data_IF_667568766657
#
_entry.id   IF_667568766657
#
_cell.length_a   1.000
_cell.length_b   1.000
_cell.length_c   1.000
_cell.angle_alpha   90.00
_cell.angle_beta   90.00
_cell.angle_gamma   90.00
#
_symmetry.space_group_name_H-M   'P 1'
#
loop_
_entity.id
_entity.type
_entity.pdbx_description
1 polymer ?
#
# COMPACT_ATOMS: atom_id res chain seq x y z
N UNK A 1 34.33 15.72 -41.17
CA UNK A 1 33.29 16.31 -39.83
C UNK A 1 31.91 15.52 -40.20
N UNK A 2 31.46 16.00 -41.07
CA UNK A 2 29.90 15.16 -41.36
C UNK A 2 29.54 14.07 -41.15
N UNK A 3 30.48 12.56 -41.04
CA UNK A 3 30.28 11.41 -40.74
C UNK A 3 30.60 11.43 -39.59
N UNK A 4 31.40 12.15 -38.72
CA UNK A 4 31.57 12.12 -37.18
C UNK A 4 30.36 12.90 -36.28
N UNK A 5 29.52 13.84 -36.96
CA UNK A 5 28.54 14.11 -36.72
C UNK A 5 27.25 13.62 -37.13
N UNK A 6 27.25 12.66 -37.49
CA UNK A 6 26.48 11.24 -38.33
C UNK A 6 26.47 10.35 -37.14
N UNK A 7 27.62 9.89 -36.55
CA UNK A 7 27.98 8.43 -35.71
C UNK A 7 27.57 9.09 -34.74
N UNK A 8 27.57 10.41 -33.95
CA UNK A 8 27.39 11.06 -32.60
C UNK A 8 26.54 10.77 -32.85
N UNK A 9 25.44 11.18 -33.72
CA UNK A 9 24.02 11.51 -33.23
C UNK A 9 23.20 10.13 -33.26
N UNK A 10 23.68 8.87 -34.27
CA UNK A 10 22.72 7.96 -33.96
C UNK A 10 23.27 7.32 -32.64
N UNK A 11 24.63 7.40 -32.21
CA UNK A 11 24.89 7.13 -30.78
C UNK A 11 23.91 7.70 -29.43
N UNK A 12 23.62 9.43 -29.60
CA UNK A 12 22.52 9.64 -28.74
C UNK A 12 21.51 9.26 -28.89
N UNK A 13 20.59 8.33 -30.25
CA UNK A 13 19.65 7.79 -30.32
C UNK A 13 19.45 6.55 -29.54
N UNK A 14 20.33 5.85 -29.19
CA UNK A 14 20.45 4.58 -28.91
C UNK A 14 20.34 4.31 -27.90
N UNK A 15 20.73 5.55 -26.69
CA UNK A 15 21.44 6.17 -25.64
C UNK A 15 19.37 6.24 -25.04
N UNK A 16 18.85 6.76 -25.58
CA UNK A 16 17.15 7.20 -25.12
C UNK A 16 16.75 6.05 -25.78
N UNK A 17 16.87 4.71 -25.75
CA UNK A 17 15.94 3.64 -26.23
C UNK A 17 16.20 2.67 -25.43
N UNK A 18 16.99 2.88 -24.24
CA UNK A 18 17.61 2.06 -23.54
C UNK A 18 16.63 1.98 -22.17
N UNK A 19 15.38 0.95 -21.54
CA UNK A 19 14.64 0.94 -20.63
C UNK A 19 15.43 -0.48 -19.64
N UNK A 20 16.15 0.61 -18.99
CA UNK A 20 16.89 -0.68 -17.77
C UNK A 20 16.54 -0.76 -16.70
N UNK A 21 15.36 -0.10 -16.73
CA UNK A 21 14.34 -0.51 -15.13
C UNK A 21 12.81 -1.12 -15.22
N UNK A 22 12.22 -2.24 -15.32
CA UNK A 22 11.19 -2.78 -15.27
C UNK A 22 10.57 -2.42 -13.48
N UNK A 23 9.46 -1.51 -13.80
CA UNK A 23 9.37 -1.28 -12.88
C UNK A 23 8.32 -2.40 -12.13
N UNK A 24 9.11 -2.66 -11.05
CA UNK A 24 8.50 -4.21 -10.50
C UNK A 24 7.21 -3.65 -9.31
N UNK A 25 6.83 -2.64 -9.57
CA UNK A 25 5.61 -1.85 -9.03
C UNK A 25 4.32 -2.58 -9.42
N UNK A 26 3.32 -2.84 -8.70
CA UNK A 26 1.98 -3.40 -9.33
C UNK A 26 1.20 -2.27 -9.47
N UNK A 27 -0.01 -1.95 -10.07
CA UNK A 27 -1.09 -0.98 -10.37
C UNK A 27 -1.32 -0.56 -9.06
N UNK A 28 -1.77 0.39 -8.94
CA UNK A 28 -2.68 1.07 -7.58
C UNK A 28 -3.43 0.16 -7.59
N UNK A 29 -4.10 0.05 -5.53
CA UNK A 29 -5.22 -1.07 -5.26
C UNK A 29 -4.81 -2.60 -5.36
N UNK A 30 -3.04 -2.69 -6.31
CA UNK A 30 -3.01 -4.32 -6.46
C UNK A 30 -2.11 -4.89 -4.89
N UNK A 31 -1.78 -3.66 -3.92
CA UNK A 31 -1.06 -4.47 -3.17
C UNK A 31 0.04 -3.48 -3.23
N UNK A 32 1.37 -3.04 -2.36
CA UNK A 32 2.89 -2.59 -2.38
C UNK A 32 3.45 -3.28 -3.29
N UNK A 33 3.61 -4.66 -2.84
CA UNK A 33 4.56 -5.70 -3.92
C UNK A 33 3.65 -7.32 -4.23
N UNK A 34 3.71 -7.28 -5.10
CA UNK A 34 3.19 -9.01 -5.23
C UNK A 34 4.77 -9.72 -5.66
N UNK A 35 5.04 -10.27 -5.07
CA UNK A 35 6.12 -11.59 -4.78
C UNK A 35 5.67 -12.73 -5.13
N UNK A 36 6.59 -13.45 -6.58
CA UNK A 36 6.24 -14.74 -6.97
C UNK A 36 7.84 -15.18 -7.18
N UNK A 37 7.94 -16.98 -6.77
CA UNK A 37 8.86 -17.33 -6.77
C UNK A 37 9.61 -17.58 -8.23
N UNK A 38 10.50 -17.59 -8.84
CA UNK A 38 10.66 -18.24 -9.60
C UNK A 38 10.51 -19.22 -10.67
N UNK A 39 10.05 -20.32 -9.73
CA UNK A 39 9.80 -21.84 -9.61
C UNK A 39 8.02 -22.14 -9.47
N UNK A 40 7.49 -20.72 -9.16
CA UNK A 40 6.11 -20.81 -8.58
C UNK A 40 5.73 -21.94 -7.48
N UNK A 41 6.95 -21.92 -6.64
CA UNK A 41 6.94 -22.67 -5.55
C UNK A 41 6.09 -21.89 -4.15
N UNK A 42 6.10 -20.34 -4.22
CA UNK A 42 5.40 -19.61 -3.57
C UNK A 42 4.94 -18.17 -4.21
N UNK A 43 4.23 -17.38 -2.93
CA UNK A 43 3.83 -16.41 -3.52
C UNK A 43 4.23 -15.48 -2.62
N UNK A 44 3.71 -14.06 -2.39
CA UNK A 44 3.70 -12.82 -1.05
C UNK A 44 3.70 -11.48 -1.68
N UNK A 45 2.11 -11.32 -1.54
CA UNK A 45 1.15 -10.06 -1.75
C UNK A 45 1.68 -8.98 -0.30
N UNK A 46 2.46 -8.37 -0.35
CA UNK A 46 2.09 -7.34 0.45
C UNK A 46 1.27 -6.03 0.14
N UNK A 47 0.38 -6.02 0.93
CA UNK A 47 -0.26 -4.80 0.88
C UNK A 47 -0.50 -4.47 2.22
N UNK A 48 -0.97 -2.63 2.11
CA UNK A 48 -1.71 -1.63 3.23
C UNK A 48 -2.90 -1.80 3.48
N UNK A 49 -4.01 -1.33 4.47
CA UNK A 49 -5.14 -0.92 4.72
C UNK A 49 -5.30 0.49 5.74
N UNK A 50 -5.44 1.69 5.38
CA UNK A 50 -5.34 2.83 6.29
C UNK A 50 -7.16 3.28 6.15
N UNK A 51 -7.15 3.72 7.28
CA UNK A 51 -8.87 4.03 7.63
C UNK A 51 -9.03 4.59 8.57
N UNK A 52 -9.10 5.93 8.82
CA UNK A 52 -9.55 6.96 9.59
C UNK A 52 -10.94 6.97 10.11
N UNK A 53 -11.34 7.52 11.44
CA UNK A 53 -12.91 7.53 11.56
C UNK A 53 -12.98 8.71 12.73
N UNK A 54 -14.02 9.93 12.30
CA UNK A 54 -14.42 10.66 13.13
C UNK A 54 -16.00 10.54 13.27
N UNK A 55 -16.11 10.86 14.39
CA UNK A 55 -17.45 10.44 14.87
C UNK A 55 -17.86 11.97 15.42
N UNK A 56 -19.18 12.95 15.59
CA UNK A 56 -18.75 14.35 16.38
C UNK A 56 -20.77 13.65 16.55
N UNK A 57 -21.26 13.36 17.97
CA UNK A 57 -21.92 13.87 18.67
C UNK A 57 -22.35 14.62 19.51
N UNK A 58 -23.71 14.64 19.26
CA UNK A 58 -24.98 15.94 19.88
C UNK A 58 -26.11 15.21 20.78
N UNK A 59 -25.91 15.64 21.95
CA UNK A 59 -26.97 15.24 22.38
C UNK A 59 -28.74 16.07 22.28
N UNK A 60 -29.82 15.61 21.66
CA UNK A 60 -30.67 16.10 21.56
C UNK A 60 -31.88 16.53 22.43
N UNK A 61 -31.90 17.05 23.37
CA UNK A 61 -32.79 17.16 24.34
C UNK A 61 -34.01 17.38 23.84
N UNK A 62 -35.65 17.17 24.68
CA UNK A 62 -37.07 17.50 23.93
C UNK A 62 -37.31 18.91 24.04
N UNK A 63 -36.39 19.80 24.78
CA UNK A 63 -36.74 21.14 24.88
C UNK A 63 -35.81 21.79 23.68
N UNK A 64 -35.45 21.02 22.78
CA UNK A 64 -35.14 21.76 21.17
C UNK A 64 -33.69 22.15 21.66
N UNK A 65 -32.78 21.75 20.59
CA UNK A 65 -31.25 22.29 19.62
C UNK A 65 -30.63 21.10 20.35
N UNK A 66 -29.31 20.74 19.70
CA UNK A 66 -28.38 20.07 19.99
C UNK A 66 -27.68 20.94 21.11
N UNK A 67 -27.10 19.77 21.94
CA UNK A 67 -26.36 20.15 23.64
C UNK A 67 -25.04 19.46 23.48
N UNK A 68 -24.33 19.79 24.13
CA UNK A 68 -23.00 18.53 24.46
C UNK A 68 -22.27 18.10 23.05
N UNK A 69 -21.81 18.90 22.62
CA UNK A 69 -20.82 17.98 21.34
C UNK A 69 -19.78 17.70 22.01
N UNK A 70 -19.76 16.33 21.57
CA UNK A 70 -18.39 15.27 21.63
C UNK A 70 -17.97 15.08 20.41
N UNK A 71 -16.47 15.09 20.03
CA UNK A 71 -15.68 14.64 19.22
C UNK A 71 -14.60 13.55 19.31
N UNK A 72 -14.81 12.44 18.75
CA UNK A 72 -13.48 11.78 18.81
C UNK A 72 -13.10 11.51 17.08
N UNK A 73 -11.33 11.56 17.22
CA UNK A 73 -10.86 11.11 16.23
C UNK A 73 -9.77 9.85 16.40
N UNK A 74 -9.51 8.99 15.38
CA UNK A 74 -9.59 7.48 15.26
C UNK A 74 -8.57 7.00 14.24
N UNK A 75 -7.88 6.68 14.26
CA UNK A 75 -6.78 5.49 13.34
C UNK A 75 -7.58 4.27 13.28
N UNK A 76 -8.91 3.91 12.67
CA UNK A 76 -9.41 2.98 12.90
C UNK A 76 -9.02 1.40 13.14
N UNK A 77 -8.27 1.58 11.25
CA UNK A 77 -7.28 0.22 10.98
C UNK A 77 -6.03 0.92 10.32
N UNK A 78 -5.10 0.83 10.85
CA UNK A 78 -4.08 0.83 10.30
C UNK A 78 -3.15 -0.65 9.78
N UNK A 79 -3.37 -1.64 8.82
CA UNK A 79 -2.90 -2.74 8.48
C UNK A 79 -2.38 -3.15 7.77
N UNK A 80 -1.19 -4.17 8.13
CA UNK A 80 0.08 -4.57 7.05
C UNK A 80 -0.23 -6.11 6.86
N UNK A 81 -0.32 -6.10 5.40
CA UNK A 81 -1.36 -7.53 5.38
C UNK A 81 0.19 -8.03 4.59
N UNK A 82 0.05 -10.04 4.75
CA UNK A 82 1.02 -11.04 3.52
C UNK A 82 -0.13 -11.69 3.12
N UNK A 83 -0.33 -11.76 1.97
CA UNK A 83 -1.06 -12.88 2.02
C UNK A 83 -0.03 -13.88 1.07
N UNK A 84 -0.35 -15.23 0.98
CA UNK A 84 0.65 -15.69 -0.07
C UNK A 84 0.07 -17.21 0.13
N UNK A 85 0.73 -18.02 -0.81
CA UNK A 85 1.04 -19.41 -0.66
C UNK A 85 2.91 -20.17 -0.31
N UNK A 86 2.49 -21.05 0.28
CA UNK A 86 4.12 -21.54 0.46
C UNK A 86 4.04 -23.34 0.01
N UNK A 87 5.19 -23.52 -0.60
CA UNK A 87 4.75 -24.83 -1.39
C UNK A 87 4.36 -25.53 -2.39
N UNK A 88 2.53 -24.79 -2.21
CA UNK A 88 1.66 -25.58 -3.10
C UNK A 88 0.51 -24.21 -3.02
N UNK A 89 0.11 -24.05 -4.11
CA UNK A 89 -1.28 -23.44 -4.09
C UNK A 89 -2.74 -23.52 -2.93
N UNK A 90 -2.29 -24.61 -2.72
CA UNK A 90 -3.01 -25.34 -1.76
C UNK A 90 -2.72 -24.82 -0.45
N UNK A 91 -1.98 -24.76 0.09
CA UNK A 91 -1.19 -23.95 1.56
C UNK A 91 -1.20 -22.69 0.98
N UNK A 92 -2.09 -22.12 1.71
CA UNK A 92 -2.19 -20.59 2.01
C UNK A 92 -2.18 -19.75 3.12
N UNK A 93 -1.23 -19.21 3.44
CA UNK A 93 -1.44 -18.23 4.51
C UNK A 93 -1.67 -16.91 4.73
N UNK A 94 -1.72 -16.36 5.32
CA UNK A 94 -2.39 -15.13 5.69
C UNK A 94 -1.86 -14.29 6.75
N UNK A 95 -1.16 -13.45 6.67
CA UNK A 95 -0.86 -12.92 8.34
C UNK A 95 -0.93 -11.29 8.04
N UNK A 96 -1.59 -10.90 9.08
CA UNK A 96 -2.42 -9.34 9.37
C UNK A 96 -1.49 -8.49 10.17
N UNK A 97 -0.76 -7.44 10.64
CA UNK A 97 -0.24 -6.80 11.49
C UNK A 97 -1.05 -5.64 11.89
N UNK A 98 -1.69 -5.16 12.68
CA UNK A 98 -2.28 -4.58 13.40
C UNK A 98 -1.67 -3.26 13.88
N UNK A 99 -1.93 -2.20 13.58
CA UNK A 99 -1.11 -0.93 13.93
C UNK A 99 -1.94 0.50 14.13
N UNK A 100 -3.57 0.09 14.37
CA UNK A 100 -4.00 1.01 15.18
C UNK A 100 -4.32 1.36 16.05
N UNK A 101 -4.89 2.84 16.53
CA UNK A 101 -4.81 3.14 17.98
C UNK A 101 -5.45 1.68 19.09
N UNK A 102 -6.41 1.01 18.53
CA UNK A 102 -7.11 -0.07 18.85
C UNK A 102 -6.00 -1.23 18.93
N UNK A 103 -5.45 -1.31 18.16
CA UNK A 103 -4.44 -2.61 18.41
C UNK A 103 -3.57 -2.30 18.73
N UNK A 104 -2.87 -1.35 18.91
CA UNK A 104 -1.84 -0.88 20.08
C UNK A 104 -1.50 -0.67 21.25
N UNK A 105 -3.35 -0.76 21.74
CA UNK A 105 -4.03 -0.70 22.77
C UNK A 105 -2.84 0.12 23.97
N UNK A 106 -2.45 1.35 23.14
CA UNK A 106 -1.35 2.44 23.97
C UNK A 106 -0.11 2.20 24.22
N UNK A 107 0.87 1.33 23.38
CA UNK A 107 2.04 1.49 23.18
C UNK A 107 2.44 2.85 22.66
N UNK A 108 2.42 3.56 24.01
CA UNK A 108 2.92 5.20 23.85
C UNK A 108 4.62 4.66 24.52
N UNK A 109 5.55 5.19 23.94
CA UNK A 109 7.00 5.45 23.97
C UNK A 109 7.06 6.15 25.09
#
# INVERSE_FOLDING_TARGET
MKAKLLLTGSLIFFIFSVHAQDSNAPAFGKGLFNLVGKDSSWTMKIGTRMQFLTIAEWNNPEDGGLSSPEQNFLIRRARLKFDGYAYSPKLKYKIELGLSNRDISGGSA
#
